data_IF_211299082653
#
_entry.id   IF_211299082653
#
_cell.length_a   1.000
_cell.length_b   1.000
_cell.length_c   1.000
_cell.angle_alpha   90.00
_cell.angle_beta   90.00
_cell.angle_gamma   90.00
#
_symmetry.space_group_name_H-M   'P 1'
#
loop_
_entity.id
_entity.type
_entity.pdbx_description
1 polymer ?
#
# COMPACT_ATOMS: atom_id res chain seq x y z
N UNK A 1 10.75 -11.20 -39.71
CA UNK A 1 10.23 -10.92 -37.99
C UNK A 1 11.41 -9.90 -37.74
N UNK A 2 12.66 -10.51 -37.95
CA UNK A 2 13.88 -9.77 -37.19
C UNK A 2 14.28 -8.20 -37.19
N UNK A 3 13.22 -7.35 -37.87
CA UNK A 3 13.58 -5.88 -37.62
C UNK A 3 12.72 -4.89 -36.96
N UNK A 4 10.95 -6.01 -37.20
CA UNK A 4 9.98 -5.24 -36.42
C UNK A 4 9.94 -4.64 -35.34
N UNK A 5 10.72 -4.89 -33.93
CA UNK A 5 11.24 -4.62 -32.60
C UNK A 5 11.44 -2.80 -32.70
N UNK A 6 13.23 -3.18 -33.93
CA UNK A 6 13.80 -1.89 -34.29
C UNK A 6 13.12 -0.88 -34.78
N UNK A 7 12.00 -1.34 -35.72
CA UNK A 7 11.37 -0.17 -36.13
C UNK A 7 10.09 0.17 -35.64
N UNK A 8 9.52 -0.31 -34.44
CA UNK A 8 8.53 0.07 -33.86
C UNK A 8 9.13 1.06 -32.58
N UNK A 9 10.39 0.97 -32.31
CA UNK A 9 11.51 1.82 -31.63
C UNK A 9 11.81 3.17 -32.32
N UNK A 10 11.99 2.87 -33.08
CA UNK A 10 12.58 3.99 -34.30
C UNK A 10 11.85 5.24 -34.24
N UNK A 11 10.57 4.72 -35.34
CA UNK A 11 10.05 5.13 -35.71
C UNK A 11 8.78 5.90 -34.80
N UNK A 12 8.68 7.19 -34.32
CA UNK A 12 7.88 7.91 -33.63
C UNK A 12 6.06 8.38 -34.54
N UNK A 13 5.34 7.38 -34.24
CA UNK A 13 4.05 7.54 -34.44
C UNK A 13 3.29 7.22 -33.19
N UNK A 14 1.83 8.01 -33.19
CA UNK A 14 0.93 7.40 -32.47
C UNK A 14 0.75 5.89 -32.28
N UNK A 15 0.35 5.25 -33.57
CA UNK A 15 0.08 3.86 -33.57
C UNK A 15 1.25 3.04 -32.60
N UNK A 16 2.67 3.51 -33.01
CA UNK A 16 3.67 2.37 -32.34
C UNK A 16 3.99 2.87 -30.82
N UNK A 17 3.38 4.00 -30.41
CA UNK A 17 3.06 3.66 -28.76
C UNK A 17 1.84 3.33 -28.37
N UNK A 18 0.90 3.00 -29.16
CA UNK A 18 -0.28 1.75 -28.81
C UNK A 18 0.13 0.89 -28.43
N UNK A 19 0.93 0.72 -29.66
CA UNK A 19 1.64 -0.84 -29.74
C UNK A 19 2.28 -1.33 -29.11
N UNK A 20 3.59 -0.51 -28.57
CA UNK A 20 4.30 -0.63 -27.41
C UNK A 20 3.66 -0.75 -26.04
N UNK A 21 2.25 -0.05 -25.71
CA UNK A 21 1.80 -0.15 -24.74
C UNK A 21 1.29 -1.51 -24.33
N UNK A 22 0.23 -1.91 -25.95
CA UNK A 22 -0.28 -3.34 -25.77
C UNK A 22 0.49 -4.53 -25.55
N UNK A 23 2.03 -4.60 -26.12
CA UNK A 23 3.10 -5.31 -25.56
C UNK A 23 3.23 -5.22 -24.34
N UNK A 24 3.60 -4.14 -23.59
CA UNK A 24 3.97 -3.98 -22.35
C UNK A 24 2.61 -4.72 -21.39
N UNK A 25 1.39 -4.23 -21.69
CA UNK A 25 0.18 -5.13 -20.89
C UNK A 25 0.46 -6.24 -20.67
N UNK A 26 1.07 -7.21 -22.25
CA UNK A 26 0.54 -8.14 -22.43
C UNK A 26 2.21 -9.11 -21.59
N UNK A 27 3.35 -8.28 -21.77
CA UNK A 27 4.30 -9.01 -20.97
C UNK A 27 4.32 -8.62 -19.54
N UNK A 28 3.73 -8.07 -18.54
CA UNK A 28 2.87 -7.27 -17.34
C UNK A 28 2.45 -8.62 -17.16
N UNK A 29 1.42 -8.78 -17.84
CA UNK A 29 0.36 -9.89 -17.53
C UNK A 29 1.15 -11.40 -17.79
N UNK A 30 2.16 -11.62 -18.41
CA UNK A 30 2.98 -13.30 -18.14
C UNK A 30 4.27 -12.90 -17.12
N UNK A 31 4.26 -12.32 -16.24
CA UNK A 31 5.27 -11.77 -15.31
C UNK A 31 6.42 -11.26 -15.52
N UNK A 32 6.72 -10.93 -16.81
CA UNK A 32 7.62 -10.18 -17.82
C UNK A 32 7.18 -8.71 -17.28
N UNK A 33 7.79 -7.86 -15.66
CA UNK A 33 7.51 -7.05 -15.22
C UNK A 33 8.83 -5.97 -16.00
N UNK A 34 9.62 -6.50 -16.21
CA UNK A 34 11.11 -5.75 -16.01
C UNK A 34 10.77 -5.26 -17.82
N UNK A 35 10.17 -6.58 -18.89
CA UNK A 35 10.64 -5.33 -20.08
C UNK A 35 9.26 -5.17 -20.40
N UNK A 36 7.77 -5.30 -19.34
CA UNK A 36 6.70 -4.42 -19.57
C UNK A 36 7.09 -2.38 -19.34
N UNK A 37 8.69 -2.59 -18.26
CA UNK A 37 8.52 -1.18 -17.73
C UNK A 37 9.61 -0.78 -18.99
N UNK A 38 10.22 -1.51 -19.72
CA UNK A 38 10.96 -1.64 -20.50
C UNK A 38 10.11 -0.76 -21.78
N UNK A 39 9.38 -1.52 -22.22
CA UNK A 39 8.66 -1.16 -23.62
C UNK A 39 7.67 0.31 -23.09
N UNK A 40 6.92 0.06 -21.89
CA UNK A 40 6.44 1.59 -21.51
C UNK A 40 7.63 2.57 -21.41
N UNK A 41 8.89 2.88 -20.88
CA UNK A 41 9.62 4.01 -21.09
C UNK A 41 9.94 4.10 -22.18
N UNK A 42 10.36 3.15 -23.21
CA UNK A 42 10.46 3.66 -24.57
C UNK A 42 8.94 4.38 -25.21
N UNK A 43 7.99 3.61 -24.96
CA UNK A 43 6.82 4.05 -25.57
C UNK A 43 6.72 6.00 -24.89
N UNK A 44 7.26 5.91 -23.79
CA UNK A 44 6.95 7.70 -23.04
C UNK A 44 8.08 8.27 -23.49
N UNK A 45 8.90 7.79 -24.08
CA UNK A 45 10.26 9.09 -24.50
C UNK A 45 9.64 8.77 -26.04
N UNK A 46 9.09 7.95 -26.63
CA UNK A 46 7.94 8.30 -28.26
C UNK A 46 7.02 9.26 -28.27
N UNK A 47 6.51 9.51 -27.19
CA UNK A 47 5.20 9.94 -26.98
C UNK A 47 5.72 11.66 -26.81
N UNK A 48 6.88 11.59 -25.48
CA UNK A 48 7.41 12.88 -25.31
C UNK A 48 7.91 13.97 -27.00
N UNK A 49 8.19 12.63 -27.25
CA UNK A 49 9.43 13.18 -28.87
C UNK A 49 8.51 13.40 -29.61
N UNK A 50 7.27 13.07 -29.72
CA UNK A 50 5.89 13.97 -30.57
C UNK A 50 5.09 14.61 -29.88
N UNK A 51 5.45 15.35 -28.84
CA UNK A 51 5.29 16.11 -28.29
C UNK A 51 3.48 16.14 -27.25
N UNK A 52 3.13 14.47 -27.02
CA UNK A 52 2.14 14.20 -26.63
C UNK A 52 1.69 14.75 -25.04
N UNK A 53 2.44 14.86 -24.67
CA UNK A 53 2.32 15.69 -23.24
C UNK A 53 2.56 16.93 -23.36
N UNK A 54 2.27 17.74 -24.27
CA UNK A 54 1.94 19.20 -24.23
C UNK A 54 0.78 19.61 -25.04
N UNK A 55 -0.05 20.60 -24.45
CA UNK A 55 -1.51 21.24 -24.83
C UNK A 55 -1.11 21.92 -25.64
N UNK A 56 -0.16 22.73 -26.05
CA UNK A 56 0.20 23.44 -27.21
C UNK A 56 0.93 23.17 -28.55
N UNK A 57 0.39 21.93 -28.78
CA UNK A 57 1.12 21.15 -29.80
C UNK A 57 -0.71 20.91 -30.60
N UNK A 58 -1.18 20.28 -29.69
CA UNK A 58 -2.54 19.98 -30.44
C UNK A 58 -3.38 20.91 -30.47
N UNK A 59 -3.19 22.30 -30.66
CA UNK A 59 -4.44 23.21 -30.93
C UNK A 59 -4.27 23.57 -32.54
N UNK A 60 -3.02 22.82 -33.64
CA UNK A 60 -3.54 23.04 -35.35
C UNK A 60 -3.59 21.60 -35.28
N UNK A 61 -4.06 20.34 -34.60
CA UNK A 61 -4.57 19.47 -35.29
C UNK A 61 -6.35 19.73 -35.16
N UNK A 62 -6.14 18.30 -35.90
CA UNK A 62 -8.04 17.91 -36.29
C UNK A 62 -8.46 17.46 -34.79
N UNK A 63 -9.96 17.61 -34.35
CA UNK A 63 -10.54 17.29 -33.08
C UNK A 63 -9.78 15.94 -32.44
N UNK A 64 -10.24 14.80 -33.62
CA UNK A 64 -10.66 13.89 -33.33
C UNK A 64 -8.72 12.84 -33.20
N UNK A 65 -7.70 13.76 -33.87
CA UNK A 65 -6.64 13.47 -33.18
C UNK A 65 -5.75 13.83 -32.53
N UNK A 66 -6.60 14.87 -31.72
CA UNK A 66 -6.50 15.58 -30.56
C UNK A 66 -6.93 14.49 -29.32
N UNK A 67 -7.94 13.95 -29.65
CA UNK A 67 -8.69 13.17 -28.31
C UNK A 67 -7.87 12.08 -28.78
N UNK A 68 -7.54 11.00 -29.82
CA UNK A 68 -6.71 9.97 -29.50
C UNK A 68 -4.99 10.28 -29.35
N UNK A 69 -4.54 11.40 -29.18
CA UNK A 69 -3.76 11.49 -28.42
C UNK A 69 -3.44 11.55 -27.20
N UNK A 70 -4.54 12.09 -26.62
CA UNK A 70 -4.85 12.37 -25.24
C UNK A 70 -4.95 11.16 -24.62
N UNK A 71 -5.64 10.57 -25.36
CA UNK A 71 -6.37 9.23 -24.85
C UNK A 71 -4.82 8.08 -24.53
N UNK A 72 -4.30 8.59 -25.88
CA UNK A 72 -2.87 7.60 -25.46
C UNK A 72 -2.19 7.98 -24.63
N UNK A 73 -2.25 9.46 -24.34
CA UNK A 73 -0.86 9.96 -23.10
C UNK A 73 -1.37 9.69 -21.77
N UNK A 74 -2.76 9.70 -21.87
CA UNK A 74 -3.54 9.49 -20.42
C UNK A 74 -3.36 8.03 -19.97
N UNK A 75 -3.52 7.18 -21.23
CA UNK A 75 -3.15 5.78 -20.54
C UNK A 75 -1.56 5.30 -20.58
N UNK A 76 -0.93 5.98 -21.38
CA UNK A 76 0.56 5.97 -21.24
C UNK A 76 1.16 6.42 -19.56
N UNK A 77 0.70 7.89 -19.58
CA UNK A 77 0.99 8.37 -18.35
C UNK A 77 0.49 7.44 -17.04
N UNK A 78 -0.80 6.54 -16.57
CA UNK A 78 -1.14 5.78 -16.15
C UNK A 78 -0.64 4.40 -15.59
N UNK A 79 -0.07 3.97 -16.85
CA UNK A 79 0.25 2.78 -16.89
C UNK A 79 2.14 2.66 -16.12
N UNK A 80 2.99 4.03 -16.49
CA UNK A 80 4.19 4.08 -16.32
C UNK A 80 4.52 4.59 -14.93
N UNK A 81 3.41 4.97 -14.19
CA UNK A 81 3.46 5.47 -12.66
C UNK A 81 2.79 4.27 -12.03
N UNK A 82 2.18 3.40 -12.98
CA UNK A 82 1.92 2.32 -12.13
C UNK A 82 2.97 1.46 -12.18
N UNK A 83 3.65 0.92 -13.34
CA UNK A 83 5.01 0.71 -12.96
C UNK A 83 6.07 0.98 -12.28
N UNK A 84 6.65 2.23 -12.34
CA UNK A 84 7.58 2.58 -11.83
C UNK A 84 6.73 2.46 -9.89
N UNK A 85 5.52 2.76 -9.85
CA UNK A 85 5.24 2.49 -8.19
C UNK A 85 5.47 1.28 -8.33
N UNK A 86 4.66 0.10 -8.61
CA UNK A 86 5.22 -1.07 -8.53
C UNK A 86 6.70 -2.10 -8.16
N UNK A 87 7.42 -1.32 -8.71
CA UNK A 87 8.93 -2.08 -9.11
C UNK A 87 9.78 -1.04 -8.18
N UNK A 88 9.35 0.04 -7.92
CA UNK A 88 10.28 0.81 -7.18
C UNK A 88 11.25 1.75 -7.90
N UNK A 89 10.91 2.00 -9.52
CA UNK A 89 11.79 2.66 -10.17
C UNK A 89 11.24 4.10 -10.58
N UNK A 90 12.51 4.92 -10.74
CA UNK A 90 12.12 5.90 -10.98
C UNK A 90 11.07 6.26 -12.75
N UNK A 91 10.08 7.10 -12.55
CA UNK A 91 9.94 7.25 -14.06
C UNK A 91 10.43 8.51 -15.03
N UNK A 92 10.15 8.10 -16.42
CA UNK A 92 10.94 8.94 -17.13
C UNK A 92 10.49 10.12 -17.62
N UNK A 93 9.07 10.04 -17.20
CA UNK A 93 7.73 11.44 -17.20
C UNK A 93 8.29 12.02 -16.34
N UNK A 94 9.18 13.33 -16.31
CA UNK A 94 8.86 14.39 -15.09
C UNK A 94 7.32 15.37 -15.57
N UNK A 95 6.81 15.31 -14.05
CA UNK A 95 5.88 15.71 -13.90
C UNK A 95 5.82 17.52 -14.18
N UNK A 96 6.86 18.00 -14.16
CA UNK A 96 6.81 19.19 -14.62
C UNK A 96 6.89 20.12 -15.85
N UNK A 97 7.07 19.08 -16.80
CA UNK A 97 7.02 19.05 -18.45
C UNK A 97 5.70 18.64 -18.83
N UNK A 98 4.90 18.23 -18.18
CA UNK A 98 3.16 17.57 -18.69
C UNK A 98 2.41 18.98 -18.78
N UNK A 99 2.11 19.67 -19.58
CA UNK A 99 1.08 20.45 -19.77
C UNK A 99 -0.10 20.13 -20.51
N UNK A 100 -1.04 19.43 -19.12
CA UNK A 100 -2.44 19.15 -19.46
C UNK A 100 -3.61 20.37 -19.20
N UNK A 101 -3.88 20.65 -20.57
CA UNK A 101 -5.10 21.12 -21.01
C UNK A 101 -6.73 20.99 -20.87
N UNK A 102 -7.86 21.31 -20.44
CA UNK A 102 -9.15 20.65 -20.75
C UNK A 102 -9.19 20.32 -21.69
N UNK A 103 -10.18 19.48 -21.93
CA UNK A 103 -10.41 18.74 -23.27
C UNK A 103 -10.96 19.31 -24.01
N UNK A 104 -11.37 19.39 -25.51
CA UNK A 104 -12.03 20.20 -26.55
C UNK A 104 -13.32 20.22 -26.01
N UNK A 105 -13.90 18.68 -25.81
CA UNK A 105 -15.42 18.54 -25.56
C UNK A 105 -15.78 19.46 -24.24
N UNK A 106 -14.94 19.73 -23.35
CA UNK A 106 -14.86 20.23 -22.27
C UNK A 106 -14.95 21.99 -22.99
N UNK A 107 -14.99 22.47 -23.61
CA UNK A 107 -14.76 23.63 -24.48
C UNK A 107 -16.16 24.04 -24.91
N UNK A 108 -16.68 23.00 -26.02
CA UNK A 108 -17.90 23.32 -26.58
C UNK A 108 -18.81 23.28 -25.78
N UNK A 109 -19.14 22.43 -25.02
CA UNK A 109 -20.61 22.11 -24.28
C UNK A 109 -20.57 22.41 -22.63
N UNK A 110 -19.38 22.94 -21.91
CA UNK A 110 -19.31 23.01 -20.94
C UNK A 110 -19.77 24.59 -20.45
N UNK A 111 -21.42 24.72 -20.02
CA UNK A 111 -21.15 25.31 -18.42
C UNK A 111 -20.15 24.43 -17.90
N UNK A 112 -19.41 25.86 -17.02
CA UNK A 112 -18.71 25.65 -16.12
C UNK A 112 -18.79 25.10 -14.66
N UNK A 113 -19.36 24.03 -14.71
CA UNK A 113 -19.46 24.00 -13.13
C UNK A 113 -18.78 22.28 -12.61
N UNK A 114 -17.94 21.32 -13.49
CA UNK A 114 -17.61 20.46 -13.03
C UNK A 114 -16.45 19.78 -13.82
N UNK A 115 -15.65 19.59 -13.08
CA UNK A 115 -14.37 18.70 -13.74
C UNK A 115 -14.71 17.43 -14.32
N UNK A 116 -14.06 17.06 -15.91
CA UNK A 116 -14.04 15.62 -15.50
C UNK A 116 -13.51 15.13 -15.51
N UNK A 117 -13.92 13.72 -15.35
CA UNK A 117 -13.39 12.60 -14.89
C UNK A 117 -11.58 11.78 -15.84
N UNK A 118 -11.80 12.49 -16.51
CA UNK A 118 -9.75 12.46 -16.91
C UNK A 118 -9.02 13.42 -16.42
N UNK A 119 -9.70 14.83 -16.21
CA UNK A 119 -9.02 15.90 -15.63
C UNK A 119 -8.80 15.63 -14.14
N UNK A 120 -9.80 14.79 -13.14
CA UNK A 120 -9.34 13.88 -11.92
C UNK A 120 -8.53 13.33 -11.98
N UNK A 121 -8.54 12.35 -13.14
CA UNK A 121 -7.92 11.68 -12.57
C UNK A 121 -6.16 11.51 -13.20
N UNK A 122 -6.25 12.46 -14.26
CA UNK A 122 -5.11 13.08 -14.58
C UNK A 122 -4.08 13.87 -13.26
N UNK A 123 -4.95 14.09 -12.25
CA UNK A 123 -4.46 15.40 -11.14
C UNK A 123 -4.02 14.15 -10.50
N UNK A 124 -4.87 13.36 -10.11
CA UNK A 124 -4.20 12.30 -9.43
C UNK A 124 -2.64 11.56 -9.79
N UNK A 125 -2.77 11.37 -11.49
CA UNK A 125 -1.67 10.79 -11.28
C UNK A 125 -0.38 11.94 -10.94
N UNK A 126 -0.74 13.01 -11.18
CA UNK A 126 0.32 14.22 -10.66
C UNK A 126 0.70 14.17 -9.16
N UNK A 127 -0.11 13.58 -8.24
CA UNK A 127 0.31 14.01 -7.25
C UNK A 127 0.65 12.59 -6.61
N UNK A 128 0.63 11.50 -7.88
CA UNK A 128 1.65 10.20 -7.63
C UNK A 128 2.84 10.62 -7.90
N UNK A 129 3.33 11.14 -8.99
CA UNK A 129 4.08 11.86 -9.28
C UNK A 129 5.14 12.03 -8.48
N UNK A 130 4.64 13.20 -7.43
CA UNK A 130 4.94 14.07 -6.79
C UNK A 130 5.40 13.46 -5.17
N UNK A 131 4.38 12.52 -5.09
CA UNK A 131 4.86 11.30 -4.06
C UNK A 131 5.67 10.06 -3.89
N UNK A 132 6.10 10.06 -5.27
CA UNK A 132 6.92 8.99 -5.55
C UNK A 132 8.68 9.96 -5.07
N UNK A 133 8.81 10.84 -5.58
CA UNK A 133 9.59 11.66 -5.60
C UNK A 133 9.84 11.96 -4.30
N UNK A 134 9.06 12.17 -3.41
CA UNK A 134 8.80 12.74 -2.11
C UNK A 134 9.51 11.66 -1.78
N UNK A 135 8.93 10.39 -1.56
CA UNK A 135 9.77 8.75 -1.08
C UNK A 135 10.49 8.73 -1.24
N UNK A 136 11.07 9.11 -2.37
CA UNK A 136 12.50 8.60 -2.90
C UNK A 136 14.02 9.42 -2.09
N UNK A 137 13.12 10.34 -1.80
CA UNK A 137 14.25 11.37 -0.66
C UNK A 137 13.79 10.59 0.70
N UNK A 138 12.62 10.48 0.90
CA UNK A 138 12.68 10.12 2.74
C UNK A 138 13.39 8.84 3.16
N UNK A 139 13.60 7.91 2.17
CA UNK A 139 14.12 6.60 1.97
C UNK A 139 15.71 6.64 1.62
N UNK A 140 16.49 7.99 1.14
CA UNK A 140 17.38 7.93 0.61
C UNK A 140 18.25 8.21 2.01
N UNK A 141 19.27 6.83 2.08
CA UNK A 141 20.64 7.57 2.93
C UNK A 141 21.36 8.39 3.18
N UNK A 142 21.65 9.03 4.16
CA UNK A 142 22.19 10.37 3.68
C UNK A 142 23.76 10.33 3.23
N UNK A 143 23.49 10.61 2.20
CA UNK A 143 24.68 10.80 1.24
C UNK A 143 25.22 12.38 1.70
N UNK A 144 26.71 12.53 1.99
CA UNK A 144 27.70 13.47 2.48
C UNK A 144 27.92 14.39 1.13
N UNK A 145 27.14 14.67 0.06
CA UNK A 145 27.50 15.31 -1.12
C UNK A 145 26.57 15.70 -1.75
N UNK A 146 25.33 15.78 -1.04
CA UNK A 146 23.74 16.45 -1.03
C UNK A 146 23.94 17.96 -0.82
N UNK A 147 24.38 18.79 -1.52
CA UNK A 147 23.68 19.83 -1.44
C UNK A 147 22.53 20.41 -0.25
N UNK A 148 22.16 21.45 -0.22
CA UNK A 148 21.77 22.29 0.97
C UNK A 148 20.21 22.65 0.58
N UNK A 149 19.71 22.01 -0.29
CA UNK A 149 18.08 23.05 -0.78
C UNK A 149 17.39 21.65 -1.34
N UNK A 150 17.23 20.63 0.02
CA UNK A 150 15.91 19.91 -0.50
C UNK A 150 15.32 19.61 0.48
N UNK A 151 13.47 20.69 0.46
CA UNK A 151 12.61 20.53 1.80
C UNK A 151 12.44 19.18 2.36
N UNK A 152 12.84 18.31 3.48
CA UNK A 152 12.47 17.43 4.06
C UNK A 152 10.66 17.65 4.05
N UNK A 153 10.29 16.50 3.42
CA UNK A 153 8.93 16.44 2.93
C UNK A 153 8.06 15.65 4.22
N UNK A 154 7.50 16.69 4.80
CA UNK A 154 6.53 16.03 6.13
C UNK A 154 5.62 14.91 5.36
N UNK A 155 5.64 13.59 6.06
CA UNK A 155 4.38 12.46 5.57
C UNK A 155 3.56 12.80 5.75
N UNK A 156 3.25 13.47 6.81
CA UNK A 156 1.91 13.63 7.47
C UNK A 156 1.04 15.00 6.48
N UNK A 157 2.00 15.94 6.42
CA UNK A 157 1.70 17.22 4.76
C UNK A 157 1.61 16.45 3.91
N UNK A 158 2.00 15.25 3.33
CA UNK A 158 1.62 14.57 2.14
C UNK A 158 0.69 13.67 2.26
N UNK A 159 0.47 13.37 3.44
CA UNK A 159 -1.09 13.00 3.52
C UNK A 159 -2.44 13.65 3.80
N UNK A 160 -2.06 14.84 4.22
CA UNK A 160 -3.14 15.70 4.40
C UNK A 160 -3.59 16.11 2.92
N UNK A 161 -2.52 16.42 2.18
CA UNK A 161 -2.41 16.93 0.84
C UNK A 161 -3.17 15.83 -0.07
N UNK A 162 -3.05 14.52 0.15
CA UNK A 162 -3.82 13.46 -0.73
C UNK A 162 -5.38 13.38 -0.03
N UNK A 163 -5.57 13.54 1.11
CA UNK A 163 -6.81 13.33 1.64
C UNK A 163 -7.67 15.15 1.51
N UNK A 164 -7.04 15.66 1.46
CA UNK A 164 -7.82 17.45 0.77
C UNK A 164 -8.04 16.78 -0.65
N UNK A 165 -7.21 16.20 -1.35
CA UNK A 165 -7.60 15.96 -2.85
C UNK A 165 -8.68 15.05 -3.39
N UNK A 166 -8.60 14.17 -2.07
CA UNK A 166 -9.79 13.44 -1.75
C UNK A 166 -11.44 13.61 -1.46
N UNK A 167 -11.10 15.00 -0.78
CA UNK A 167 -12.31 15.53 -0.39
C UNK A 167 -13.12 16.71 -1.40
N UNK A 168 -11.94 17.04 -2.19
CA UNK A 168 -12.43 18.09 -3.21
C UNK A 168 -12.97 16.96 -4.86
N UNK A 169 -12.68 15.84 -4.93
CA UNK A 169 -13.88 15.18 -5.98
C UNK A 169 -15.13 15.75 -5.92
N UNK A 170 -15.37 15.59 -7.91
CA UNK A 170 -16.75 15.60 -8.00
C UNK A 170 -17.52 14.64 -6.94
N UNK A 171 -18.81 15.35 -7.15
CA UNK A 171 -19.82 14.72 -5.95
C UNK A 171 -20.30 12.92 -7.05
N UNK A 172 -20.36 12.96 -8.11
CA UNK A 172 -20.83 11.83 -9.30
C UNK A 172 -19.16 10.88 -9.55
N UNK A 173 -18.40 11.36 -8.80
CA UNK A 173 -17.57 10.32 -8.47
C UNK A 173 -16.95 9.80 -6.94
N UNK A 174 -18.18 9.97 -5.98
CA UNK A 174 -17.70 9.61 -4.81
C UNK A 174 -18.39 8.35 -4.72
N UNK A 175 -17.98 7.67 -3.96
CA UNK A 175 -18.40 6.43 -3.20
C UNK A 175 -18.85 6.52 -2.02
N UNK A 176 -20.51 5.80 -1.73
CA UNK A 176 -20.78 5.99 -0.73
C UNK A 176 -19.69 5.39 0.83
N UNK A 177 -19.65 6.24 1.67
CA UNK A 177 -18.84 5.86 2.98
C UNK A 177 -19.10 4.24 3.44
N UNK A 178 -20.52 4.07 3.40
CA UNK A 178 -21.20 2.94 3.95
C UNK A 178 -20.47 1.59 3.00
N UNK A 179 -19.71 1.78 1.60
CA UNK A 179 -18.91 0.81 1.29
C UNK A 179 -17.51 1.29 1.40
N UNK A 180 -16.78 2.38 1.48
CA UNK A 180 -15.73 3.02 1.92
C UNK A 180 -15.03 3.04 3.13
N UNK A 181 -16.36 3.46 4.34
CA UNK A 181 -15.50 3.63 5.95
C UNK A 181 -15.82 2.31 6.32
N UNK A 182 -16.66 1.40 6.32
CA UNK A 182 -16.99 0.35 6.59
C UNK A 182 -15.29 -0.62 6.74
N UNK A 183 -15.60 -0.75 7.73
CA UNK A 183 -14.07 -1.90 8.72
C UNK A 183 -14.60 -3.13 8.52
N UNK A 184 -15.69 -3.37 8.25
CA UNK A 184 -16.30 -4.48 7.59
C UNK A 184 -16.46 -4.90 5.81
N UNK A 185 -17.03 -6.08 6.12
CA UNK A 185 -17.57 -6.57 4.48
C UNK A 185 -18.86 -5.35 4.22
N UNK A 186 -19.10 -4.63 3.13
CA UNK A 186 -20.33 -3.77 2.88
C UNK A 186 -21.70 -5.14 2.64
N UNK A 187 -22.82 -4.68 3.17
CA UNK A 187 -23.85 -5.40 3.02
C UNK A 187 -24.22 -5.58 1.57
N UNK A 188 -24.68 -6.65 1.46
CA UNK A 188 -24.90 -6.77 -0.12
C UNK A 188 -26.35 -5.98 -0.74
N UNK A 189 -27.19 -5.90 0.16
CA UNK A 189 -27.91 -4.56 -0.17
C UNK A 189 -27.59 -3.24 -0.02
N UNK A 190 -26.52 -3.13 0.24
CA UNK A 190 -25.36 -1.90 -0.05
C UNK A 190 -25.10 -1.53 -1.24
N UNK A 191 -25.04 -2.60 -1.71
CA UNK A 191 -23.81 -2.79 -3.01
C UNK A 191 -25.14 -2.96 -3.76
N UNK A 192 -26.08 -3.49 -4.09
CA UNK A 192 -26.81 -3.70 -4.90
C UNK A 192 -28.07 -2.08 -5.26
N UNK A 193 -28.44 -1.83 -3.55
CA UNK A 193 -28.61 -0.12 -4.11
C UNK A 193 -27.74 0.43 -4.93
N UNK A 194 -26.50 0.81 -4.53
CA UNK A 194 -25.71 1.99 -5.17
C UNK A 194 -25.26 1.01 -6.87
N UNK A 195 -25.46 -0.19 -6.77
CA UNK A 195 -24.99 -0.36 -8.67
C UNK A 195 -26.07 -0.55 -9.32
N UNK A 196 -27.33 -0.27 -8.79
CA UNK A 196 -28.70 -0.34 -9.33
C UNK A 196 -28.87 1.12 -10.05
N UNK A 197 -28.43 2.45 -9.13
CA UNK A 197 -28.48 3.92 -9.22
C UNK A 197 -27.24 4.27 -9.91
N UNK A 198 -26.17 3.49 -10.31
CA UNK A 198 -24.87 3.94 -10.73
C UNK A 198 -24.68 3.77 -12.75
N UNK A 199 -23.91 4.72 -13.42
CA UNK A 199 -24.28 4.20 -14.43
C UNK A 199 -22.93 3.24 -14.66
N UNK A 200 -23.34 1.70 -15.68
CA UNK A 200 -22.40 0.99 -15.45
C UNK A 200 -21.35 1.19 -16.54
N UNK A 201 -21.45 2.18 -17.36
CA UNK A 201 -20.24 2.27 -17.81
C UNK A 201 -18.59 3.78 -17.25
N UNK A 202 -19.24 4.21 -16.02
CA UNK A 202 -18.58 5.01 -15.09
C UNK A 202 -18.58 4.81 -13.91
N UNK A 203 -18.61 2.90 -13.36
CA UNK A 203 -18.36 2.56 -12.16
C UNK A 203 -17.30 1.85 -12.28
N UNK A 204 -16.57 1.32 -13.42
CA UNK A 204 -14.93 1.12 -13.46
C UNK A 204 -14.23 2.23 -13.45
N UNK A 205 -14.09 2.77 -14.17
CA UNK A 205 -13.51 4.02 -14.13
C UNK A 205 -13.22 5.21 -13.01
N UNK A 206 -14.43 4.78 -12.08
CA UNK A 206 -14.61 5.71 -10.49
C UNK A 206 -14.17 4.99 -9.70
N UNK A 207 -14.23 3.07 -9.81
CA UNK A 207 -13.45 2.75 -8.80
C UNK A 207 -11.86 2.16 -8.98
N UNK A 208 -11.62 2.71 -10.05
CA UNK A 208 -10.13 2.58 -10.18
C UNK A 208 -9.61 3.89 -9.78
N UNK A 209 -10.30 5.13 -10.08
CA UNK A 209 -9.92 5.85 -9.74
C UNK A 209 -9.42 5.63 -7.99
N UNK A 210 -10.56 5.02 -7.13
CA UNK A 210 -10.22 4.99 -5.78
C UNK A 210 -9.23 3.88 -5.19
N UNK A 211 -9.28 3.19 -5.93
CA UNK A 211 -8.08 2.04 -5.72
C UNK A 211 -6.79 2.95 -5.98
N UNK A 212 -6.27 3.32 -7.13
CA UNK A 212 -5.50 3.75 -6.83
C UNK A 212 -4.89 5.10 -6.04
N UNK A 213 -5.76 5.87 -5.97
CA UNK A 213 -5.67 6.97 -4.39
C UNK A 213 -5.26 6.19 -3.02
N UNK A 214 -6.32 4.99 -3.07
CA UNK A 214 -5.76 4.30 -1.67
C UNK A 214 -4.20 3.69 -1.77
N UNK A 215 -4.01 3.21 -3.20
CA UNK A 215 -2.97 2.49 -3.12
C UNK A 215 -1.32 3.79 -2.89
N UNK A 216 -1.72 4.81 -3.36
CA UNK A 216 -0.85 6.22 -3.21
C UNK A 216 -0.53 6.36 -1.47
N UNK A 217 -1.65 5.94 -0.66
CA UNK A 217 -2.03 6.26 0.79
C UNK A 217 -1.02 4.95 1.10
N UNK A 218 -1.58 4.10 0.64
CA UNK A 218 -0.17 2.56 1.06
C UNK A 218 0.99 3.26 0.64
N UNK A 219 1.34 3.38 -0.67
CA UNK A 219 3.09 3.61 -0.56
C UNK A 219 3.49 4.49 0.20
N UNK A 220 2.81 5.65 0.93
CA UNK A 220 3.43 6.75 1.56
C UNK A 220 3.55 6.08 3.44
N UNK A 221 2.35 4.86 3.77
CA UNK A 221 2.16 5.09 5.25
C UNK A 221 3.06 3.39 5.46
N UNK A 222 2.32 3.05 4.54
CA UNK A 222 3.18 1.34 4.62
C UNK A 222 4.52 1.17 5.49
N UNK A 223 5.45 1.72 5.19
CA UNK A 223 6.71 2.32 6.05
C UNK A 223 6.28 2.50 7.85
N UNK A 224 5.21 3.43 8.08
CA UNK A 224 4.75 3.13 9.23
C UNK A 224 4.46 2.37 9.95
N UNK A 225 3.11 1.89 9.13
CA UNK A 225 2.81 0.32 9.82
C UNK A 225 4.01 -0.66 9.71
N UNK A 226 4.99 -0.62 9.62
CA UNK A 226 6.27 -1.75 9.51
C UNK A 226 6.95 -1.42 10.86
N UNK A 227 6.79 0.15 11.29
CA UNK A 227 7.81 0.42 12.18
C UNK A 227 7.11 0.08 13.76
N UNK A 228 5.81 0.30 13.77
CA UNK A 228 4.34 0.47 14.89
C UNK A 228 4.78 -1.13 15.01
N UNK A 229 4.52 -2.30 14.03
CA UNK A 229 4.65 -3.75 14.14
C UNK A 229 6.08 -4.29 14.65
N UNK A 230 7.01 -3.38 14.22
CA UNK A 230 8.62 -3.84 14.71
C UNK A 230 8.88 -3.26 16.19
N UNK A 231 8.43 -2.10 16.76
CA UNK A 231 7.97 -1.45 17.54
C UNK A 231 7.18 -2.70 19.09
N UNK A 232 5.98 -3.30 18.67
CA UNK A 232 5.39 -4.35 19.47
C UNK A 232 5.99 -5.17 19.71
N UNK A 233 7.21 -5.65 19.12
CA UNK A 233 7.96 -6.99 19.37
C UNK A 233 9.31 -6.36 20.45
N UNK A 234 9.32 -5.07 20.51
CA UNK A 234 10.26 -4.41 21.22
C UNK A 234 9.52 -4.52 23.25
N UNK A 235 9.34 -5.30 23.80
CA UNK A 235 8.66 -5.10 25.16
C UNK A 235 8.79 -3.32 25.75
N UNK A 236 7.72 -3.01 25.28
CA UNK A 236 8.01 -1.62 25.66
C UNK A 236 6.46 -0.95 26.63
N UNK A 237 6.68 -0.78 27.64
CA UNK A 237 5.14 -0.42 28.79
C UNK A 237 5.08 0.81 28.22
N UNK A 238 5.03 1.80 27.55
CA UNK A 238 4.77 2.59 27.70
C UNK A 238 3.93 2.47 25.91
N UNK A 239 3.86 1.17 25.37
CA UNK A 239 3.00 1.45 24.24
C UNK A 239 1.55 1.70 24.61
N UNK A 240 1.12 2.58 23.50
CA UNK A 240 -0.47 3.08 23.45
C UNK A 240 -1.11 1.94 22.56
N UNK A 241 -2.94 1.98 22.29
CA UNK A 241 -3.29 1.06 21.55
C UNK A 241 -3.15 2.01 20.11
N UNK A 242 -2.31 1.62 18.82
CA UNK A 242 -2.35 2.72 17.95
C UNK A 242 -3.37 2.44 17.15
N UNK A 243 -4.81 2.15 17.24
CA UNK A 243 -5.56 1.65 16.12
C UNK A 243 -7.01 2.30 16.23
N UNK A 244 -6.75 3.23 18.61
CA UNK A 244 -7.84 3.90 18.50
C UNK A 244 -7.66 5.50 17.43
N UNK A 245 -8.22 6.08 17.54
CA UNK A 245 -8.65 7.02 16.65
C UNK A 245 -7.41 8.36 17.01
N UNK A 246 -6.80 8.60 16.59
CA UNK A 246 -5.38 9.55 16.43
C UNK A 246 -6.25 10.87 15.83
N UNK A 247 -6.29 12.22 17.08
CA UNK A 247 -6.22 13.25 16.55
C UNK A 247 -5.16 13.86 16.20
N UNK A 248 -5.11 14.61 15.10
CA UNK A 248 -4.14 15.03 14.14
C UNK A 248 -3.10 16.29 14.82
N UNK A 249 -3.37 16.12 16.68
CA UNK A 249 -2.77 18.03 16.87
C UNK A 249 -1.81 17.33 17.61
N UNK A 250 -0.94 16.52 17.61
CA UNK A 250 0.79 16.17 18.38
C UNK A 250 1.42 16.26 17.86
N UNK A 251 2.85 16.92 18.16
CA UNK A 251 3.94 16.69 17.69
C UNK A 251 4.86 16.12 17.88
N UNK A 252 4.28 14.82 18.28
CA UNK A 252 5.00 13.44 18.57
C UNK A 252 5.85 12.61 17.72
N UNK A 253 6.49 12.47 17.23
CA UNK A 253 6.55 11.42 16.06
C UNK A 253 6.28 10.04 15.99
N UNK A 254 6.14 9.66 17.30
CA UNK A 254 5.25 7.93 17.62
C UNK A 254 4.10 8.08 17.63
N UNK A 255 3.10 9.74 18.07
CA UNK A 255 1.86 9.63 17.40
C UNK A 255 1.45 9.72 15.65
N UNK A 256 2.34 10.43 14.98
CA UNK A 256 2.55 10.61 13.56
C UNK A 256 2.01 8.68 13.06
N UNK A 257 3.63 8.50 13.54
CA UNK A 257 3.57 6.63 12.95
C UNK A 257 2.67 6.37 13.17
N UNK A 258 2.11 6.72 14.38
CA UNK A 258 0.83 5.16 14.97
C UNK A 258 -0.58 5.75 13.90
N UNK A 259 -0.89 7.02 13.89
CA UNK A 259 -1.76 7.75 12.75
C UNK A 259 -1.57 7.44 11.33
N UNK A 260 0.05 7.29 11.05
CA UNK A 260 0.21 6.89 9.37
C UNK A 260 -0.34 5.34 9.48
N UNK A 261 0.54 4.71 10.44
CA UNK A 261 0.08 3.21 10.28
C UNK A 261 -1.58 2.67 10.25
N UNK A 262 -2.13 3.29 10.97
CA UNK A 262 -3.54 3.69 11.31
C UNK A 262 -4.46 3.39 9.75
N UNK A 263 -3.92 4.79 9.17
CA UNK A 263 -3.96 5.27 8.26
C UNK A 263 -3.74 4.19 6.88
N UNK A 264 -2.81 3.59 6.98
CA UNK A 264 -2.37 2.63 6.05
C UNK A 264 -3.44 1.31 5.79
N UNK A 265 -4.10 0.99 7.14
CA UNK A 265 -4.56 -0.52 7.48
C UNK A 265 -6.33 0.30 7.03
N UNK A 266 -6.60 1.51 7.11
CA UNK A 266 -7.80 1.84 6.66
C UNK A 266 -8.18 1.79 5.09
N UNK A 267 -7.22 2.04 4.51
CA UNK A 267 -7.54 2.24 3.14
C UNK A 267 -6.99 1.09 2.69
N UNK A 268 -6.61 0.11 3.22
CA UNK A 268 -6.36 -1.40 2.63
C UNK A 268 -7.79 -1.77 2.43
N UNK A 269 -8.47 -1.77 3.65
CA UNK A 269 -9.89 -2.30 3.50
C UNK A 269 -10.67 -1.72 2.71
N UNK A 270 -10.53 -0.19 2.58
CA UNK A 270 -11.03 0.29 1.86
C UNK A 270 -10.84 -0.66 -0.07
N UNK A 271 -9.81 -0.83 -0.50
CA UNK A 271 -9.51 -1.41 -1.44
C UNK A 271 -10.15 -2.99 -1.62
N UNK A 272 -10.40 -3.56 -0.51
CA UNK A 272 -11.04 -4.43 -0.65
C UNK A 272 -12.56 -4.58 -0.77
N UNK A 273 -13.30 -3.62 -0.05
CA UNK A 273 -14.36 -3.21 -0.33
C UNK A 273 -14.60 -2.84 -1.59
N UNK A 274 -14.00 -1.98 -2.33
CA UNK A 274 -13.93 -1.66 -3.66
C UNK A 274 -13.80 -2.66 -4.61
N UNK A 275 -13.05 -4.02 -4.41
CA UNK A 275 -13.17 -4.94 -5.40
C UNK A 275 -14.00 -5.57 -4.58
N UNK A 276 -14.83 -5.92 -3.62
CA UNK A 276 -16.22 -6.53 -3.40
C UNK A 276 -17.10 -6.11 -4.42
N UNK A 277 -17.20 -4.66 -4.14
CA UNK A 277 -18.31 -4.18 -5.53
C UNK A 277 -18.10 -4.43 -6.57
N UNK A 278 -16.72 -4.08 -7.19
CA UNK A 278 -16.89 -4.64 -8.77
C UNK A 278 -16.73 -5.82 -9.20
N UNK A 279 -16.50 -6.82 -7.98
CA UNK A 279 -17.43 -8.15 -8.22
C UNK A 279 -18.74 -8.39 -8.41
N UNK A 280 -19.83 -7.79 -7.57
CA UNK A 280 -20.91 -7.59 -7.16
C UNK A 280 -21.28 -7.25 -8.64
N UNK A 281 -20.73 -6.67 -9.05
CA UNK A 281 -21.12 -5.11 -10.32
C UNK A 281 -21.00 -6.47 -11.71
N UNK A 282 -20.10 -7.47 -11.10
CA UNK A 282 -20.18 -8.24 -12.62
C UNK A 282 -18.85 -7.88 -13.56
N UNK A 283 -18.06 -6.54 -13.00
CA UNK A 283 -17.48 -5.98 -13.71
C UNK A 283 -15.71 -6.57 -14.03
N UNK A 284 -15.66 -7.08 -13.30
CA UNK A 284 -14.29 -7.82 -13.27
C UNK A 284 -13.23 -7.92 -14.43
N UNK A 285 -12.41 -7.59 -14.68
CA UNK A 285 -11.32 -8.05 -15.73
C UNK A 285 -10.35 -8.92 -15.30
N UNK A 286 -10.42 -10.49 -15.22
CA UNK A 286 -9.37 -11.11 -14.38
C UNK A 286 -7.84 -11.35 -15.72
N UNK A 287 -8.48 -11.20 -16.68
CA UNK A 287 -7.05 -11.46 -17.77
C UNK A 287 -6.25 -10.33 -18.28
N UNK A 288 -6.50 -9.08 -17.88
CA UNK A 288 -6.09 -7.76 -18.15
C UNK A 288 -6.25 -6.70 -17.61
N UNK A 289 -7.20 -6.82 -16.03
CA UNK A 289 -7.31 -5.53 -15.58
C UNK A 289 -6.55 -5.71 -14.15
N UNK A 290 -5.72 -4.30 -13.99
CA UNK A 290 -4.51 -3.43 -12.67
C UNK A 290 -5.16 -4.19 -11.47
N UNK A 291 -6.49 -3.85 -11.54
CA UNK A 291 -7.29 -3.80 -9.76
C UNK A 291 -6.80 -5.30 -9.22
N UNK A 292 -6.45 -6.40 -9.34
CA UNK A 292 -6.24 -6.96 -8.40
C UNK A 292 -4.81 -7.06 -7.86
N UNK A 293 -4.01 -6.36 -8.35
CA UNK A 293 -2.56 -5.59 -7.84
C UNK A 293 -2.80 -4.55 -6.61
N UNK A 294 -4.04 -4.08 -6.69
CA UNK A 294 -4.35 -3.19 -5.38
C UNK A 294 -5.09 -3.88 -4.40
N UNK A 295 -5.65 -4.98 -4.55
CA UNK A 295 -6.02 -5.96 -3.94
C UNK A 295 -5.09 -6.59 -3.26
N UNK A 296 -3.68 -7.25 -4.18
CA UNK A 296 -2.41 -7.87 -3.62
C UNK A 296 -2.25 -6.77 -2.38
N UNK A 297 -1.68 -5.74 -2.87
CA UNK A 297 -1.37 -4.64 -1.83
C UNK A 297 -1.71 -4.70 -0.74
N UNK A 298 -3.37 -4.48 -0.84
CA UNK A 298 -4.22 -4.11 0.46
C UNK A 298 -4.43 -5.92 1.40
N UNK A 299 -4.04 -6.63 0.68
CA UNK A 299 -4.27 -7.99 1.52
C UNK A 299 -2.76 -7.93 2.38
N UNK A 300 -1.75 -7.76 1.58
CA UNK A 300 -0.21 -7.89 1.97
C UNK A 300 -0.52 -6.92 3.34
N UNK A 301 -1.13 -5.41 3.47
CA UNK A 301 -0.91 -4.59 4.45
C UNK A 301 -2.08 -5.08 5.36
N UNK A 302 -3.20 -5.81 5.31
CA UNK A 302 -4.07 -6.74 6.31
C UNK A 302 -3.41 -7.67 6.72
N UNK A 303 -2.61 -8.57 6.44
CA UNK A 303 -1.73 -9.39 6.54
C UNK A 303 -0.57 -8.94 7.72
N UNK A 304 0.17 -7.67 7.46
CA UNK A 304 1.13 -7.59 8.04
C UNK A 304 0.44 -6.60 9.73
N UNK A 305 -0.64 -6.34 9.32
CA UNK A 305 -1.53 -5.45 10.45
C UNK A 305 -1.59 -7.02 11.27
N UNK A 306 -2.04 -8.12 10.90
CA UNK A 306 -2.15 -9.48 12.24
C UNK A 306 -0.94 -9.52 12.93
N UNK A 307 0.11 -9.10 12.28
CA UNK A 307 1.38 -9.42 12.88
C UNK A 307 1.71 -8.76 14.14
N UNK A 308 1.18 -7.68 14.16
CA UNK A 308 1.15 -6.65 15.04
C UNK A 308 0.77 -7.20 16.80
N UNK A 309 1.66 -6.90 18.23
CA UNK A 309 1.65 -7.53 19.40
C UNK A 309 1.07 -6.90 20.18
N UNK A 310 -0.11 -7.19 20.61
CA UNK A 310 -0.98 -6.37 21.65
C UNK A 310 0.08 -6.57 23.20
N UNK A 311 0.35 -5.42 23.59
CA UNK A 311 0.63 -4.99 24.90
C UNK A 311 0.04 -5.37 26.17
N UNK A 312 0.46 -6.39 26.61
CA UNK A 312 -0.44 -7.40 27.99
C UNK A 312 -0.99 -6.19 29.24
N UNK A 313 -0.41 -5.09 29.61
CA UNK A 313 -0.87 -4.28 30.45
C UNK A 313 -1.89 -3.00 29.74
N UNK A 314 -2.48 -3.62 29.02
CA UNK A 314 -3.59 -2.67 28.49
C UNK A 314 -5.10 -3.26 28.95
N UNK A 315 -6.16 -2.39 29.01
CA UNK A 315 -7.19 -2.41 29.53
C UNK A 315 -8.23 -3.78 29.06
N UNK A 316 -8.76 -4.40 29.46
CA UNK A 316 -9.88 -5.55 28.97
C UNK A 316 -10.81 -5.05 27.95
N UNK A 317 -11.48 -3.50 27.61
CA UNK A 317 -11.90 -3.15 26.54
C UNK A 317 -10.92 -3.42 25.23
N UNK A 318 -9.84 -2.88 25.04
CA UNK A 318 -8.88 -2.80 24.64
C UNK A 318 -8.70 -4.15 23.96
N UNK A 319 -8.51 -4.82 24.96
CA UNK A 319 -8.66 -6.69 23.98
C UNK A 319 -9.64 -6.86 23.22
N UNK A 320 -10.87 -6.90 23.72
CA UNK A 320 -11.86 -6.85 23.02
C UNK A 320 -12.15 -6.12 22.10
N UNK A 321 -12.15 -5.23 21.50
CA UNK A 321 -11.74 -4.11 20.35
C UNK A 321 -10.33 -4.78 19.50
N UNK A 322 -9.46 -4.96 19.92
CA UNK A 322 -8.66 -5.77 19.39
C UNK A 322 -8.72 -7.10 18.44
N UNK A 323 -9.59 -7.83 19.31
CA UNK A 323 -9.95 -9.44 18.83
C UNK A 323 -11.41 -9.15 17.73
N UNK A 324 -11.85 -8.18 17.93
CA UNK A 324 -13.12 -7.77 16.91
C UNK A 324 -12.61 -7.32 15.73
N UNK A 325 -11.37 -6.58 15.86
CA UNK A 325 -10.69 -5.64 14.19
C UNK A 325 -9.86 -6.81 13.85
N UNK A 326 -9.33 -7.90 14.60
CA UNK A 326 -8.75 -9.13 14.05
C UNK A 326 -9.44 -10.41 13.80
N UNK A 327 -10.90 -10.43 14.10
CA UNK A 327 -12.05 -10.67 13.17
C UNK A 327 -12.00 -9.96 11.71
N UNK A 328 -12.33 -8.85 12.05
CA UNK A 328 -12.57 -8.23 10.56
C UNK A 328 -12.12 -8.12 9.68
N UNK A 329 -10.65 -8.26 10.05
CA UNK A 329 -9.30 -8.80 9.43
C UNK A 329 -8.89 -9.42 8.32
N UNK A 330 -9.35 -11.02 9.51
CA UNK A 330 -9.42 -11.86 8.71
C UNK A 330 -10.57 -12.42 7.94
N UNK A 331 -11.64 -12.07 8.02
CA UNK A 331 -12.64 -11.82 7.32
C UNK A 331 -12.36 -11.36 6.16
N UNK A 332 -11.80 -9.95 5.71
CA UNK A 332 -11.84 -9.17 4.96
C UNK A 332 -10.80 -10.07 3.74
N UNK A 333 -9.48 -10.41 4.59
CA UNK A 333 -8.30 -11.27 3.89
C UNK A 333 -8.68 -12.53 3.27
N UNK A 334 -9.92 -13.16 4.14
CA UNK A 334 -10.38 -14.46 3.16
C UNK A 334 -11.24 -13.78 2.07
N UNK A 335 -12.36 -13.02 1.95
CA UNK A 335 -12.95 -12.67 1.46
C UNK A 335 -11.90 -11.87 -0.54
N UNK A 336 -11.29 -10.81 -0.06
CA UNK A 336 -10.11 -10.79 -0.54
C UNK A 336 -9.55 -12.08 -1.44
N UNK A 337 -9.25 -13.18 -0.71
CA UNK A 337 -8.51 -14.44 -1.77
C UNK A 337 -9.69 -15.23 -2.35
N UNK A 338 -10.69 -15.41 -1.52
CA UNK A 338 -11.54 -15.81 -2.48
C UNK A 338 -11.55 -15.42 -3.74
N UNK A 339 -12.27 -13.80 -3.60
CA UNK A 339 -12.08 -13.43 -4.85
C UNK A 339 -11.32 -13.54 -6.23
N UNK A 340 -9.86 -13.74 -5.26
CA UNK A 340 -8.57 -13.82 -6.09
C UNK A 340 -8.49 -14.68 -6.36
N UNK A 341 -9.12 -16.08 -5.94
CA UNK A 341 -9.23 -17.58 -6.41
C UNK A 341 -10.00 -17.66 -7.73
N UNK A 342 -11.33 -16.65 -7.36
CA UNK A 342 -12.24 -16.68 -9.02
C UNK A 342 -11.35 -15.84 -10.11
N UNK A 343 -11.07 -15.03 -9.73
CA UNK A 343 -10.66 -13.91 -11.07
C UNK A 343 -9.06 -13.89 -11.38
N UNK A 344 -8.53 -14.35 -10.66
CA UNK A 344 -6.82 -14.39 -11.31
C UNK A 344 -6.21 -15.22 -12.69
N UNK A 345 -6.76 -14.71 -13.45
CA UNK A 345 -6.74 -15.68 -14.60
C UNK A 345 -5.20 -15.99 -15.21
N UNK A 346 -4.56 -14.39 -15.53
CA UNK A 346 -3.43 -14.64 -16.49
C UNK A 346 -2.12 -14.74 -15.34
N UNK A 347 -1.28 -14.93 -15.64
CA UNK A 347 0.19 -15.59 -15.21
C UNK A 347 0.84 -14.80 -13.72
N UNK A 348 0.64 -13.41 -14.40
CA UNK A 348 1.05 -12.33 -12.94
C UNK A 348 -0.12 -12.16 -12.19
N UNK A 349 -1.77 -12.36 -12.06
CA UNK A 349 -2.58 -11.81 -11.36
C UNK A 349 -2.61 -13.87 -10.35
N UNK A 350 -1.85 -14.76 -10.55
CA UNK A 350 -2.10 -15.86 -10.27
C UNK A 350 -0.85 -15.95 -9.30
N UNK A 351 0.13 -15.28 -9.80
CA UNK A 351 1.37 -14.86 -9.00
C UNK A 351 1.18 -14.55 -7.96
N UNK A 352 0.56 -13.45 -7.79
CA UNK A 352 -0.11 -11.92 -6.56
C UNK A 352 -0.85 -13.38 -5.81
N UNK A 353 -2.26 -13.31 -6.14
CA UNK A 353 -2.75 -14.74 -4.90
C UNK A 353 -1.97 -15.57 -4.83
N UNK A 354 -0.90 -16.32 -5.45
CA UNK A 354 -0.35 -17.31 -4.55
C UNK A 354 0.26 -16.66 -3.41
N UNK A 355 1.56 -15.62 -3.77
CA UNK A 355 2.08 -14.68 -2.86
C UNK A 355 1.43 -14.39 -1.48
N UNK A 356 -0.18 -13.88 -2.26
CA UNK A 356 -0.76 -13.27 -0.62
C UNK A 356 -1.52 -14.88 0.28
N UNK A 357 -1.53 -16.14 -0.05
CA UNK A 357 -2.21 -17.17 -0.17
C UNK A 357 -0.59 -17.96 0.99
N UNK A 358 0.64 -17.62 0.42
CA UNK A 358 1.98 -18.11 1.11
C UNK A 358 1.89 -17.29 2.56
N UNK A 359 1.43 -16.20 2.31
CA UNK A 359 1.66 -15.00 3.46
C UNK A 359 0.82 -15.38 4.57
N UNK A 360 -0.12 -15.15 4.01
CA UNK A 360 -1.29 -15.87 5.19
C UNK A 360 -1.07 -16.62 5.76
N UNK A 361 -0.90 -18.07 5.47
CA UNK A 361 -0.03 -19.18 6.18
C UNK A 361 0.72 -19.19 7.16
N UNK A 362 1.65 -18.12 6.49
CA UNK A 362 3.13 -17.66 7.44
C UNK A 362 2.42 -17.03 8.33
N UNK A 363 1.92 -16.13 8.62
CA UNK A 363 1.18 -15.04 9.72
C UNK A 363 0.52 -16.39 10.75
N UNK A 364 -0.34 -16.88 10.12
CA UNK A 364 -0.92 -18.05 11.03
C UNK A 364 -0.48 -18.79 11.75
N UNK A 365 0.60 -19.62 11.07
CA UNK A 365 2.00 -19.99 11.70
C UNK A 365 2.72 -19.72 13.13
N UNK A 366 2.90 -18.21 12.38
CA UNK A 366 3.24 -17.40 14.00
C UNK A 366 2.77 -17.19 15.25
N UNK A 367 1.35 -17.02 14.69
CA UNK A 367 0.33 -16.83 15.48
C UNK A 367 0.12 -18.19 16.46
N UNK A 368 0.14 -19.56 16.11
CA UNK A 368 0.05 -20.75 16.49
C UNK A 368 1.05 -20.67 17.35
N UNK A 369 2.35 -20.69 16.98
CA UNK A 369 3.87 -20.50 17.92
C UNK A 369 3.77 -19.79 18.72
N UNK A 370 3.88 -18.48 18.65
CA UNK A 370 3.91 -17.35 19.97
C UNK A 370 2.57 -18.24 20.89
N UNK A 371 1.30 -18.79 20.31
CA UNK A 371 0.22 -19.50 21.66
C UNK A 371 0.83 -20.41 22.10
N UNK A 372 1.58 -21.21 21.52
CA UNK A 372 2.24 -22.03 22.10
C UNK A 372 3.24 -22.18 23.22
N UNK A 373 4.50 -21.16 23.09
CA UNK A 373 5.20 -20.14 23.82
C UNK A 373 4.80 -19.86 25.27
N UNK A 374 3.59 -19.01 25.09
CA UNK A 374 2.74 -18.34 26.33
C UNK A 374 2.25 -19.73 27.03
N UNK A 375 1.60 -21.01 26.66
CA UNK A 375 1.33 -21.69 27.14
C UNK A 375 2.43 -22.64 28.06
N UNK A 376 3.20 -22.95 26.95
CA UNK A 376 4.84 -23.73 28.18
C UNK A 376 5.34 -22.72 28.89
N UNK A 377 5.25 -21.64 28.89
CA UNK A 377 5.55 -20.50 29.72
C UNK A 377 4.67 -20.55 31.01
N UNK A 378 3.31 -20.70 30.31
CA UNK A 378 2.59 -20.41 31.71
C UNK A 378 2.64 -21.93 32.50
N UNK A 379 2.55 -23.04 31.90
CA UNK A 379 2.91 -24.54 32.48
C UNK A 379 3.95 -24.76 33.04
N UNK A 380 5.40 -23.60 33.24
CA UNK A 380 6.42 -23.78 33.75
C UNK A 380 6.50 -22.85 34.96
N UNK A 381 5.14 -21.94 35.15
CA UNK A 381 5.45 -21.64 36.71
C UNK A 381 4.30 -22.00 36.88
N UNK A 382 2.86 -22.94 36.61
CA UNK A 382 2.40 -23.54 37.14
C UNK A 382 3.02 -25.01 38.02
N UNK A 383 3.90 -25.41 37.02
CA UNK A 383 5.05 -26.53 37.51
C UNK A 383 5.65 -26.17 38.45
N UNK A 384 6.38 -24.61 38.68
CA UNK A 384 7.07 -23.87 40.28
C UNK A 384 6.49 -24.16 41.48
N UNK A 385 4.89 -23.48 40.82
CA UNK A 385 4.07 -23.24 42.14
C UNK A 385 3.51 -24.39 43.00
N UNK A 386 3.54 -25.86 42.40
CA UNK A 386 3.37 -26.81 42.96
C UNK A 386 4.42 -27.37 43.72
N UNK A 387 5.60 -27.39 43.97
CA UNK A 387 6.50 -27.63 44.61
C UNK A 387 6.96 -27.24 46.19
N UNK A 388 6.17 -26.52 47.06
CA UNK A 388 6.92 -26.09 47.93
C UNK A 388 5.56 -26.68 48.84
N UNK A 389 5.95 -27.37 49.89
CA UNK A 389 5.83 -28.13 50.99
C UNK A 389 5.90 -27.37 52.30
N UNK A 390 4.59 -26.95 53.34
CA UNK A 390 5.30 -26.13 54.65
C UNK A 390 6.06 -26.43 55.52
N UNK A 391 6.55 -26.18 55.72
CA UNK A 391 8.31 -26.31 57.16
C UNK A 391 7.85 -24.80 57.70
N UNK A 392 7.79 -25.55 59.36
CA UNK A 392 7.26 -24.61 60.51
C UNK A 392 8.51 -23.75 61.13
N UNK A 393 8.14 -22.40 61.37
CA UNK A 393 8.84 -21.39 62.09
C UNK A 393 10.27 -22.30 63.40
N UNK A 394 10.87 -22.00 62.91
CA UNK A 394 11.34 -21.38 64.20
C UNK A 394 13.14 -21.28 64.23
N UNK A 395 13.90 -20.15 64.14
CA UNK A 395 15.16 -19.88 64.84
C UNK A 395 15.79 -18.60 64.32
N UNK A 396 15.75 -17.38 65.52
CA UNK A 396 16.09 -16.01 65.13
C UNK A 396 18.32 -16.53 65.05
N UNK A 397 18.75 -15.95 64.69
CA UNK A 397 19.77 -15.31 65.09
C UNK A 397 20.45 -14.23 63.99
N UNK A 398 20.48 -12.93 64.33
CA UNK A 398 21.34 -12.24 63.68
C UNK A 398 22.96 -12.14 63.86
N UNK A 399 23.84 -11.88 63.02
CA UNK A 399 24.66 -11.00 62.98
C UNK A 399 24.75 -9.78 61.93
N UNK A 400 24.48 -8.81 62.00
CA UNK A 400 25.15 -7.56 60.98
C UNK A 400 26.59 -7.81 60.92
N UNK A 401 27.30 -6.69 60.26
CA UNK A 401 27.36 -5.64 59.82
C UNK A 401 27.96 -5.51 58.44
N UNK A 402 27.99 -4.42 57.77
CA UNK A 402 28.66 -4.05 56.30
C UNK A 402 29.39 -4.77 54.49
N UNK A 403 28.88 -3.66 54.07
CA UNK A 403 29.32 -3.74 52.53
C UNK A 403 28.75 -4.00 51.50
N UNK A 404 27.87 -2.59 51.16
CA UNK A 404 27.99 -2.01 49.95
C UNK A 404 26.94 -2.96 49.01
N UNK A 405 26.03 -2.78 48.61
CA UNK A 405 25.26 -3.44 47.29
C UNK A 405 25.34 -2.30 45.85
N UNK A 406 25.91 -2.63 44.99
CA UNK A 406 25.27 -2.20 43.73
C UNK A 406 25.97 -2.18 42.79
N UNK A 407 25.47 -3.13 41.65
CA UNK A 407 25.88 -3.22 40.44
C UNK A 407 26.21 -4.56 40.01
N UNK A 408 25.21 -5.64 39.25
CA UNK A 408 25.41 -6.59 38.68
C UNK A 408 24.12 -6.04 37.28
N UNK A 409 24.57 -4.83 37.09
CA UNK A 409 24.13 -4.72 35.20
C UNK A 409 25.05 -4.48 34.60
N UNK A 410 25.67 -5.52 33.58
CA UNK A 410 26.44 -5.76 32.72
C UNK A 410 26.30 -7.07 31.40
N UNK A 411 25.91 -6.32 30.64
CA UNK A 411 26.68 -6.42 29.07
C UNK A 411 25.07 -7.88 28.39
N UNK A 412 24.21 -7.26 27.88
CA UNK A 412 24.10 -7.74 27.04
C UNK A 412 23.52 -6.82 26.05
N UNK A 413 24.54 -6.26 25.15
CA UNK A 413 24.19 -5.05 24.16
C UNK A 413 24.35 -5.88 22.95
N UNK A 414 23.13 -5.59 22.11
CA UNK A 414 22.74 -6.54 20.72
C UNK A 414 23.53 -6.74 19.50
N UNK A 415 23.61 -8.17 19.36
CA UNK A 415 23.28 -8.28 17.95
C UNK A 415 22.01 -7.63 17.40
N UNK A 416 22.43 -6.66 16.90
CA UNK A 416 20.55 -6.47 15.74
C UNK A 416 20.32 -7.79 14.93
N UNK A 417 19.14 -8.48 15.43
CA UNK A 417 18.36 -9.46 14.68
C UNK A 417 18.35 -9.24 13.69
N UNK A 418 18.97 -10.84 12.84
CA UNK A 418 18.87 -10.48 11.79
C UNK A 418 17.33 -9.72 10.38
N UNK A 419 15.88 -9.85 11.56
CA UNK A 419 15.30 -8.93 10.79
C UNK A 419 15.47 -7.35 10.77
N UNK A 420 16.30 -6.75 11.58
CA UNK A 420 16.58 -5.80 11.46
C UNK A 420 17.26 -5.15 10.81
N UNK A 421 18.25 -6.31 9.64
CA UNK A 421 19.18 -5.70 8.56
C UNK A 421 17.92 -6.00 7.68
N UNK A 422 17.67 -6.98 7.44
CA UNK A 422 16.36 -7.48 6.37
C UNK A 422 15.40 -6.29 6.34
N UNK A 423 14.68 -6.00 7.08
CA UNK A 423 13.98 -4.43 8.17
C UNK A 423 14.44 -3.44 7.07
N UNK A 424 15.54 -2.97 7.46
CA UNK A 424 16.68 -2.14 6.95
C UNK A 424 16.76 -2.16 5.45
N UNK A 425 17.13 -3.18 4.82
CA UNK A 425 16.79 -3.45 3.38
C UNK A 425 15.78 -3.61 2.51
N UNK A 426 14.98 -3.99 3.53
CA UNK A 426 13.32 -3.37 2.76
C UNK A 426 12.98 -2.78 3.03
N UNK A 427 13.23 -1.35 3.66
CA UNK A 427 12.79 0.11 3.58
C UNK A 427 13.77 0.87 2.67
N UNK A 428 14.84 0.25 2.44
CA UNK A 428 15.82 0.69 1.60
C UNK A 428 15.47 0.54 -0.18
N UNK A 429 14.44 -0.25 -0.17
CA UNK A 429 14.08 -0.30 -1.53
C UNK A 429 12.57 -0.50 -1.64
N UNK A 430 11.92 -0.33 -0.83
CA UNK A 430 10.35 -0.75 -0.17
C UNK A 430 9.20 -0.31 -1.06
N UNK A 431 9.22 -0.26 -3.00
CA UNK A 431 8.38 0.20 -3.88
C UNK A 431 7.63 -1.37 -4.40
N UNK A 432 8.71 -2.20 -4.39
CA UNK A 432 8.16 -3.61 -4.97
C UNK A 432 8.36 -5.04 -3.80
N UNK A 433 7.17 -5.44 -3.81
CA UNK A 433 6.84 -6.46 -2.76
C UNK A 433 7.38 -7.93 -2.70
N UNK A 434 8.40 -7.99 -4.27
CA UNK A 434 9.37 -8.64 -4.62
C UNK A 434 10.24 -9.08 -3.46
N UNK A 435 10.90 -8.10 -2.82
CA UNK A 435 11.77 -7.91 -1.82
C UNK A 435 11.36 -8.72 -0.47
N UNK A 436 9.62 -8.55 -0.33
CA UNK A 436 9.16 -9.85 1.06
C UNK A 436 9.56 -10.66 1.15
N UNK A 437 10.10 -11.51 -0.12
CA UNK A 437 10.15 -13.19 0.41
C UNK A 437 11.29 -13.55 0.97
N UNK A 438 12.38 -12.05 0.93
CA UNK A 438 13.43 -12.28 1.71
C UNK A 438 13.30 -11.84 3.06
N UNK A 439 12.00 -10.94 3.29
CA UNK A 439 11.59 -10.67 5.19
C UNK A 439 10.85 -11.91 5.21
N UNK A 440 10.14 -12.64 4.95
CA UNK A 440 9.29 -13.61 5.51
C UNK A 440 10.14 -14.33 5.70
N UNK A 441 11.46 -15.15 4.78
CA UNK A 441 12.53 -15.80 5.09
C UNK A 441 13.14 -15.44 6.76
N UNK A 442 13.25 -14.09 6.96
CA UNK A 442 14.25 -13.59 7.94
C UNK A 442 13.57 -13.46 9.06
N UNK A 443 12.22 -13.91 8.69
CA UNK A 443 11.33 -13.65 10.32
C UNK A 443 11.25 -15.33 10.49
N UNK A 444 11.78 -16.27 9.70
CA UNK A 444 11.99 -17.46 10.76
C UNK A 444 10.34 -18.27 10.08
N UNK A 445 9.53 -17.47 9.29
CA UNK A 445 8.89 -18.27 8.74
C UNK A 445 8.43 -19.31 7.72
N UNK A 446 9.47 -19.36 7.21
CA UNK A 446 9.85 -20.68 6.26
C UNK A 446 10.69 -22.16 7.13
#
# INVERSE_FOLDING_TARGET
SRGALASLLTTCTVSNIQALLLMALFLHNNNDRNAAWTLTGSAARIAIALGLHRSDIDESLRLTEQDSRRRVWSTLLTVEQFLCSCLGRPSVIDGREVTLGPAPEDSATAFPSHPSHHQVATDLQRQASRLRDAIAFLHRPASPVSSTDTPVTDPIALLTRLKNWEINIPTYLIIPSAILDSCTIPQEAVLEAFVSGYPPAQLQPTVLLHLTYNNLVIQLTRPYLLKVISMSRRHNPKQQYPWATPHDTSKDVRKSAEYLASSCVTVAMRIVNLLILIEHANRVNGKTSLDLFYGYSAGMVLLLRQLWVMPPDLPMSMWQLEDAAQRDLRCQVTRLQSLMQKIAECPTMQRFKSVLQKFDEAVLANGQRMRSEIDEVASLHVVQEEGIEPLSTSQLQIPSVDGTNSDLYGTILGSPSLWQDSLQTITQYSLDWSNFEQFLGSMNVA
#
